data_IF_794460385762
#
_entry.id   IF_794460385762
#
_cell.length_a   1.000
_cell.length_b   1.000
_cell.length_c   1.000
_cell.angle_alpha   90.00
_cell.angle_beta   90.00
_cell.angle_gamma   90.00
#
_symmetry.space_group_name_H-M   'P 1'
#
loop_
_entity.id
_entity.type
_entity.pdbx_description
1 polymer ?
#
# COMPACT_ATOMS: atom_id res chain seq x y z
N UNK A 1 -20.29 -37.40 19.03
CA UNK A 1 -20.29 -36.30 18.20
C UNK A 1 -20.96 -36.24 16.93
N UNK A 2 -21.86 -35.33 17.00
CA UNK A 2 -22.86 -35.29 15.92
C UNK A 2 -22.20 -35.02 13.94
N UNK A 3 -23.15 -35.75 13.58
CA UNK A 3 -22.19 -36.28 12.50
C UNK A 3 -21.82 -34.67 11.61
N UNK A 4 -22.71 -33.88 11.79
CA UNK A 4 -22.84 -32.55 11.17
C UNK A 4 -21.35 -31.93 11.58
N UNK A 5 -20.89 -32.46 13.11
CA UNK A 5 -20.04 -31.16 13.33
C UNK A 5 -19.10 -31.74 12.83
N UNK A 6 -18.11 -32.82 12.71
CA UNK A 6 -17.45 -33.91 12.00
C UNK A 6 -17.44 -33.37 10.75
N UNK A 7 -18.15 -33.72 10.11
CA UNK A 7 -18.01 -33.14 8.48
C UNK A 7 -17.83 -31.20 8.60
N UNK A 8 -17.57 -30.79 9.08
CA UNK A 8 -17.28 -29.42 9.53
C UNK A 8 -15.71 -29.49 9.43
N UNK A 9 -15.72 -29.92 10.41
CA UNK A 9 -13.70 -30.11 11.03
C UNK A 9 -13.25 -30.38 10.16
N UNK A 10 -13.92 -31.65 9.30
CA UNK A 10 -12.75 -32.03 8.43
C UNK A 10 -12.81 -31.14 6.97
N UNK A 11 -13.75 -30.63 6.74
CA UNK A 11 -13.62 -29.72 5.77
C UNK A 11 -13.08 -28.08 5.96
N UNK A 12 -13.03 -28.03 7.61
CA UNK A 12 -12.23 -26.81 7.69
C UNK A 12 -10.51 -27.00 8.01
N UNK A 13 -10.50 -28.49 8.20
CA UNK A 13 -8.87 -29.13 7.79
C UNK A 13 -8.46 -29.18 6.84
N UNK A 14 -9.59 -29.43 5.89
CA UNK A 14 -8.75 -29.67 4.43
C UNK A 14 -8.55 -28.47 3.67
N UNK A 15 -9.35 -27.11 4.16
CA UNK A 15 -9.37 -25.89 3.92
C UNK A 15 -8.06 -25.03 4.57
N UNK A 16 -7.66 -25.58 5.53
CA UNK A 16 -6.31 -25.27 6.39
C UNK A 16 -5.27 -25.69 5.48
N UNK A 17 -5.39 -27.09 5.50
CA UNK A 17 -4.51 -27.64 4.74
C UNK A 17 -4.02 -27.09 3.40
N UNK A 18 -5.32 -26.79 2.32
CA UNK A 18 -4.65 -26.66 0.84
C UNK A 18 -4.05 -25.12 1.02
N UNK A 19 -4.69 -24.16 1.87
CA UNK A 19 -4.14 -22.86 2.00
C UNK A 19 -2.49 -22.64 2.81
N UNK A 20 -2.51 -23.41 3.81
CA UNK A 20 -0.98 -23.52 3.90
C UNK A 20 0.17 -24.11 3.08
N UNK A 21 0.07 -25.03 2.37
CA UNK A 21 0.14 -25.90 1.08
C UNK A 21 0.76 -24.75 -0.29
N UNK A 22 -0.27 -24.18 -0.36
CA UNK A 22 -0.24 -23.05 -1.69
C UNK A 22 1.00 -22.09 -0.96
N UNK A 23 0.62 -21.54 0.21
CA UNK A 23 1.54 -20.47 0.62
C UNK A 23 3.05 -20.75 0.76
N UNK A 24 3.27 -22.16 1.41
CA UNK A 24 4.49 -22.64 1.73
C UNK A 24 5.09 -22.76 -0.04
N UNK A 25 4.37 -23.27 -0.83
CA UNK A 25 4.88 -23.26 -2.45
C UNK A 25 5.11 -22.21 -3.23
N UNK A 26 4.25 -21.24 -3.33
CA UNK A 26 3.92 -20.05 -4.07
C UNK A 26 4.26 -19.03 -3.59
N UNK A 27 4.34 -18.41 -1.83
CA UNK A 27 4.93 -17.03 -1.41
C UNK A 27 5.99 -16.88 -0.98
N UNK A 28 7.04 -16.76 -2.04
CA UNK A 28 8.76 -16.36 -1.61
C UNK A 28 8.72 -14.92 -1.49
N UNK A 29 9.70 -14.70 -0.63
CA UNK A 29 10.15 -13.52 -0.62
C UNK A 29 11.11 -13.17 -2.00
N UNK A 30 10.95 -12.00 -3.00
CA UNK A 30 11.83 -11.69 -3.65
C UNK A 30 13.22 -10.75 -3.18
N UNK A 31 14.28 -11.61 -3.76
CA UNK A 31 15.77 -11.27 -3.30
C UNK A 31 16.64 -11.05 -4.33
N UNK A 32 16.55 -10.00 -4.81
CA UNK A 32 17.62 -10.34 -6.12
C UNK A 32 18.57 -9.47 -5.88
N UNK A 33 19.11 -8.44 -5.04
CA UNK A 33 19.99 -7.63 -4.55
C UNK A 33 20.56 -7.69 -3.71
N UNK A 34 22.18 -7.22 -3.25
CA UNK A 34 22.87 -7.40 -2.00
C UNK A 34 23.49 -5.85 -2.21
N UNK A 35 23.72 -5.50 -0.69
CA UNK A 35 24.56 -4.18 -0.61
C UNK A 35 25.91 -4.29 -0.29
N UNK A 36 26.89 -3.80 -0.93
CA UNK A 36 28.17 -3.50 -0.21
C UNK A 36 28.17 -2.05 0.48
N UNK A 37 28.74 -2.37 1.23
CA UNK A 37 29.44 -1.37 1.79
C UNK A 37 30.88 -1.15 2.47
N UNK A 38 31.34 -0.34 2.42
CA UNK A 38 32.36 0.30 2.78
C UNK A 38 32.72 1.63 3.23
N UNK A 39 33.97 1.86 4.34
CA UNK A 39 33.63 3.07 4.93
C UNK A 39 35.25 4.00 4.19
N UNK A 40 35.16 4.61 3.67
CA UNK A 40 36.27 5.47 2.60
C UNK A 40 36.34 7.33 3.52
N UNK A 41 37.60 7.62 3.78
CA UNK A 41 38.53 8.74 4.22
C UNK A 41 39.64 9.14 2.63
N UNK A 42 39.29 10.03 2.29
CA UNK A 42 40.15 10.34 1.18
C UNK A 42 40.37 12.07 1.19
N UNK A 43 41.54 12.39 0.25
CA UNK A 43 41.97 13.54 0.37
C UNK A 43 41.61 14.22 -0.40
N UNK A 44 40.85 13.98 -1.61
CA UNK A 44 39.91 14.25 -3.01
C UNK A 44 38.39 13.71 -2.80
N UNK A 45 38.06 14.80 -3.46
CA UNK A 45 36.41 14.35 -3.67
C UNK A 45 36.58 13.77 -4.93
N UNK A 46 35.84 13.12 -4.88
CA UNK A 46 35.72 11.95 -6.15
C UNK A 46 34.60 10.87 -5.99
N UNK A 47 33.96 10.75 -7.30
CA UNK A 47 33.06 9.55 -7.81
C UNK A 47 33.52 8.50 -7.49
N UNK A 48 32.82 7.26 -7.00
CA UNK A 48 33.54 5.95 -6.25
C UNK A 48 32.55 5.38 -7.61
N UNK A 49 33.11 4.61 -8.36
CA UNK A 49 31.96 3.55 -8.86
C UNK A 49 32.21 1.60 -8.65
N UNK A 50 31.00 0.90 -8.54
CA UNK A 50 31.40 -0.24 -8.38
C UNK A 50 30.91 -0.94 -9.69
N UNK A 51 31.78 -1.98 -10.27
CA UNK A 51 31.13 -3.11 -11.16
C UNK A 51 30.91 -4.01 -11.11
N UNK A 52 29.99 -4.89 -11.56
CA UNK A 52 29.54 -6.19 -10.88
C UNK A 52 29.19 -7.17 -12.34
N UNK A 53 29.80 -8.27 -12.07
CA UNK A 53 29.47 -9.22 -13.25
C UNK A 53 29.05 -10.85 -12.70
N UNK A 54 28.62 -11.56 -13.42
CA UNK A 54 28.02 -12.82 -13.09
C UNK A 54 29.57 -13.57 -13.84
N UNK A 55 29.77 -13.64 -14.67
CA UNK A 55 30.87 -13.57 -15.36
C UNK A 55 31.96 -12.57 -15.49
N UNK A 56 33.48 -12.71 -16.16
CA UNK A 56 34.49 -11.70 -16.91
C UNK A 56 34.01 -11.06 -17.25
N UNK A 57 32.48 -10.91 -18.09
CA UNK A 57 32.08 -9.38 -19.04
C UNK A 57 31.26 -7.91 -17.76
N UNK A 58 32.13 -7.51 -17.83
CA UNK A 58 31.65 -5.80 -17.20
C UNK A 58 31.70 -5.12 -18.23
N UNK A 59 30.62 -4.46 -17.59
CA UNK A 59 29.94 -3.26 -19.03
C UNK A 59 29.59 -2.20 -18.07
N UNK A 60 29.47 -0.85 -18.75
CA UNK A 60 29.29 0.21 -18.09
C UNK A 60 27.60 -0.04 -17.20
N UNK A 61 26.94 -0.27 -18.50
CA UNK A 61 25.51 -0.75 -18.21
C UNK A 61 25.43 -1.61 -16.41
N UNK A 62 26.57 -2.06 -15.85
CA UNK A 62 26.23 -2.85 -14.78
C UNK A 62 27.79 -2.32 -13.46
N UNK A 63 26.73 -0.79 -13.29
CA UNK A 63 27.84 -0.42 -12.17
C UNK A 63 26.75 0.82 -11.44
N UNK A 64 27.15 1.09 -10.59
CA UNK A 64 26.61 1.86 -9.48
C UNK A 64 27.60 3.08 -9.13
N UNK A 65 27.17 4.27 -8.66
CA UNK A 65 28.01 5.14 -8.50
C UNK A 65 27.32 5.67 -6.92
N UNK A 66 28.73 6.17 -6.13
CA UNK A 66 28.26 7.02 -4.98
C UNK A 66 29.30 8.13 -5.36
N UNK A 67 28.78 9.08 -4.36
CA UNK A 67 29.98 10.41 -4.66
C UNK A 67 30.48 10.41 -3.34
N UNK A 68 31.66 10.78 -2.87
CA UNK A 68 32.14 11.03 -1.35
C UNK A 68 32.51 12.78 -1.66
N UNK A 69 32.31 13.25 -0.40
CA UNK A 69 31.73 14.91 -0.67
C UNK A 69 32.44 15.61 0.66
N UNK A 70 32.88 15.07 1.78
CA UNK A 70 33.65 15.34 3.01
C UNK A 70 35.27 15.02 3.01
N UNK A 71 36.03 15.81 2.65
CA UNK A 71 37.40 16.08 2.68
C UNK A 71 37.67 15.55 3.59
N UNK A 72 38.22 14.32 4.37
CA UNK A 72 39.37 13.68 5.15
C UNK A 72 38.33 13.33 6.67
N UNK A 73 36.85 13.18 6.03
CA UNK A 73 36.37 12.40 7.06
C UNK A 73 36.04 10.88 6.36
N UNK A 74 35.34 10.18 7.64
CA UNK A 74 34.79 8.76 7.50
C UNK A 74 33.42 9.10 6.41
N UNK A 75 33.16 8.50 5.64
CA UNK A 75 32.14 8.47 4.77
C UNK A 75 31.85 7.05 4.43
N UNK A 76 30.47 6.46 5.29
CA UNK A 76 30.34 5.10 4.27
C UNK A 76 29.61 4.94 3.10
N UNK A 77 30.17 4.51 1.99
CA UNK A 77 29.68 4.47 0.69
C UNK A 77 28.58 3.13 0.62
N UNK A 78 27.14 2.96 -0.71
CA UNK A 78 27.01 1.57 -0.81
C UNK A 78 26.68 1.60 -1.69
N UNK A 79 26.54 0.37 -2.31
CA UNK A 79 25.92 0.41 -3.58
C UNK A 79 25.19 -1.07 -3.46
N UNK A 80 24.48 -1.08 -4.32
CA UNK A 80 23.27 -1.87 -4.56
C UNK A 80 23.27 -2.91 -5.76
N UNK A 81 23.90 -4.14 -5.57
CA UNK A 81 24.64 -4.90 -6.73
C UNK A 81 23.58 -6.49 -6.39
N UNK A 82 23.30 -6.88 -7.75
CA UNK A 82 22.86 -8.12 -8.03
C UNK A 82 23.30 -9.19 -7.17
N UNK A 83 22.44 -10.22 -6.47
CA UNK A 83 22.92 -11.27 -5.63
C UNK A 83 23.93 -12.18 -6.21
N UNK A 84 23.67 -12.55 -7.68
CA UNK A 84 24.54 -13.27 -7.70
C UNK A 84 26.12 -12.61 -8.45
N UNK A 85 26.35 -12.02 -8.31
CA UNK A 85 27.45 -11.40 -8.27
C UNK A 85 28.48 -12.23 -7.99
N UNK A 86 29.43 -12.28 -8.96
CA UNK A 86 30.54 -13.34 -8.51
C UNK A 86 31.87 -12.75 -8.03
N UNK A 87 32.29 -11.50 -8.84
CA UNK A 87 33.41 -10.56 -9.01
C UNK A 87 32.58 -9.34 -8.62
N UNK A 88 33.38 -8.43 -8.89
CA UNK A 88 33.23 -6.99 -8.23
C UNK A 88 34.88 -6.20 -8.85
N UNK A 89 34.46 -5.07 -9.80
CA UNK A 89 35.44 -4.08 -9.89
C UNK A 89 35.03 -2.68 -8.72
N UNK A 90 36.20 -2.41 -8.18
CA UNK A 90 36.00 -1.05 -7.40
C UNK A 90 36.96 -0.04 -8.42
N UNK A 91 36.07 0.98 -8.40
CA UNK A 91 37.09 2.07 -9.04
C UNK A 91 36.81 3.00 -8.00
N UNK A 92 38.15 3.96 -7.93
CA UNK A 92 38.36 4.47 -6.58
C UNK A 92 38.65 5.95 -7.01
N UNK A 93 37.96 6.54 -7.99
CA UNK A 93 37.98 7.87 -8.23
C UNK A 93 38.89 7.85 -9.54
N UNK A 94 38.83 8.85 -10.11
CA UNK A 94 39.24 9.76 -11.38
C UNK A 94 40.47 10.33 -11.75
N UNK A 95 41.21 11.17 -10.27
CA UNK A 95 42.22 11.63 -9.55
C UNK A 95 43.47 10.88 -8.71
N UNK A 96 44.42 11.48 -8.52
CA UNK A 96 45.41 10.70 -7.35
C UNK A 96 45.16 11.12 -6.24
N UNK A 97 44.85 10.36 -5.76
CA UNK A 97 44.53 10.60 -4.08
C UNK A 97 44.87 9.45 -2.92
N UNK A 98 45.47 9.61 -1.87
CA UNK A 98 45.23 9.08 -0.89
C UNK A 98 44.20 8.36 -0.14
N UNK A 99 43.83 7.05 -0.57
CA UNK A 99 42.26 6.66 0.31
C UNK A 99 42.72 5.09 0.97
N UNK A 100 41.75 6.02 2.00
CA UNK A 100 41.82 4.89 3.20
C UNK A 100 40.21 4.21 3.47
N UNK A 101 40.26 2.47 3.28
CA UNK A 101 39.04 1.96 2.80
C UNK A 101 39.38 1.00 4.47
N UNK A 102 38.01 0.90 5.44
CA UNK A 102 37.95 0.21 6.37
C UNK A 102 36.19 -0.54 5.82
N UNK A 103 36.26 -1.80 6.93
CA UNK A 103 35.12 -2.20 7.23
C UNK A 103 34.36 -2.73 5.67
N UNK A 104 34.72 -3.34 4.86
CA UNK A 104 34.37 -4.03 3.59
C UNK A 104 33.09 -4.56 4.10
N UNK A 105 31.99 -4.46 3.67
CA UNK A 105 31.12 -5.88 4.36
C UNK A 105 29.95 -5.90 2.62
N UNK A 106 29.26 -7.17 3.09
CA UNK A 106 27.76 -7.20 2.44
C UNK A 106 26.74 -7.15 3.40
N UNK A 107 25.81 -6.70 2.84
CA UNK A 107 24.29 -6.25 3.94
C UNK A 107 23.39 -7.09 2.95
N UNK A 108 22.90 -8.19 3.79
CA UNK A 108 20.89 -8.45 2.94
C UNK A 108 20.53 -8.93 4.10
N UNK A 109 19.18 -8.43 4.14
CA UNK A 109 17.83 -8.65 5.16
C UNK A 109 18.81 -8.54 6.45
N UNK A 110 19.37 -7.62 7.33
CA UNK A 110 19.99 -7.62 8.76
C UNK A 110 21.32 -8.56 9.09
N UNK A 111 22.02 -8.87 8.32
CA UNK A 111 23.12 -9.72 8.28
C UNK A 111 24.02 -9.17 7.14
N UNK A 112 25.18 -8.71 8.29
CA UNK A 112 26.19 -8.53 7.37
C UNK A 112 27.73 -9.43 7.54
N UNK A 113 28.13 -9.51 6.45
CA UNK A 113 29.47 -10.17 6.52
C UNK A 113 30.54 -9.09 5.76
N UNK A 114 31.62 -9.50 6.23
CA UNK A 114 32.74 -8.87 6.19
C UNK A 114 33.33 -9.45 5.25
N UNK A 115 33.98 -8.76 4.26
CA UNK A 115 34.73 -9.33 3.36
C UNK A 115 36.27 -9.23 3.54
N UNK A 116 36.85 -10.18 3.80
CA UNK A 116 38.32 -10.86 4.19
C UNK A 116 39.31 -9.58 2.47
N UNK A 117 39.79 -8.75 3.81
CA UNK A 117 40.92 -7.47 3.06
C UNK A 117 42.20 -8.21 2.18
N UNK A 118 42.11 -9.85 2.48
CA UNK A 118 43.45 -10.43 1.82
C UNK A 118 43.19 -10.40 0.45
N UNK A 119 41.98 -10.85 -0.37
CA UNK A 119 41.89 -11.18 -1.43
C UNK A 119 41.76 -9.91 -2.48
N UNK A 120 41.82 -8.68 -1.85
CA UNK A 120 42.16 -7.72 -2.38
C UNK A 120 43.87 -7.31 -2.62
N UNK A 121 44.22 -7.59 -1.27
CA UNK A 121 45.87 -7.14 -1.42
C UNK A 121 46.43 -8.13 -2.49
N UNK A 122 45.74 -9.06 -2.97
CA UNK A 122 46.67 -10.72 -3.62
C UNK A 122 45.89 -10.56 -4.86
N UNK A 123 45.21 -9.30 -5.06
CA UNK A 123 44.39 -9.76 -6.73
C UNK A 123 45.83 -9.13 -7.31
N UNK A 124 45.90 -10.10 -8.47
CA UNK A 124 46.85 -9.28 -9.60
C UNK A 124 46.31 -8.43 -10.56
N UNK A 125 45.24 -8.83 -10.65
CA UNK A 125 43.99 -7.75 -11.54
C UNK A 125 44.16 -6.17 -10.85
N UNK A 126 44.66 -4.94 -10.90
CA UNK A 126 44.64 -3.86 -10.56
C UNK A 126 45.15 -2.78 -11.82
N UNK A 127 45.23 -1.76 -11.36
CA UNK A 127 45.27 -0.76 -12.45
C UNK A 127 45.36 0.68 -12.09
N UNK A 128 46.99 1.14 -12.14
CA UNK A 128 46.82 2.72 -11.86
C UNK A 128 46.58 2.73 -10.15
N UNK A 129 47.35 2.04 -9.16
CA UNK A 129 47.82 1.81 -8.03
C UNK A 129 49.10 1.94 -7.23
N UNK A 130 49.87 2.78 -7.15
CA UNK A 130 50.98 3.29 -6.92
C UNK A 130 51.48 2.17 -5.73
N UNK A 131 50.41 1.96 -4.89
CA UNK A 131 50.49 1.39 -3.18
C UNK A 131 49.48 0.55 -2.40
N UNK A 132 49.71 -0.35 -1.94
CA UNK A 132 48.30 -0.80 -1.39
C UNK A 132 48.88 -1.41 -0.23
N UNK A 133 48.42 -0.98 1.17
CA UNK A 133 49.05 -1.70 2.18
C UNK A 133 48.13 -1.50 3.17
N UNK A 134 48.19 -3.09 3.87
CA UNK A 134 47.39 -3.16 5.15
C UNK A 134 48.19 -2.58 6.41
N UNK A 135 47.55 -1.64 7.12
CA UNK A 135 47.16 -1.25 8.56
C UNK A 135 46.17 -1.67 9.25
N UNK A 136 46.23 -2.67 10.19
CA UNK A 136 45.07 -3.43 11.30
C UNK A 136 43.77 -3.74 10.37
N UNK A 137 43.11 -3.37 10.07
CA UNK A 137 41.64 -3.36 9.86
C UNK A 137 41.42 -2.13 8.36
N UNK A 138 42.36 -1.32 8.34
CA UNK A 138 42.79 -0.60 7.18
C UNK A 138 43.31 -1.07 6.01
N UNK A 139 42.68 -0.60 4.73
CA UNK A 139 43.59 -0.59 3.58
C UNK A 139 44.20 1.07 2.95
N UNK A 140 45.36 1.24 2.68
CA UNK A 140 45.41 2.32 2.24
C UNK A 140 46.34 2.02 1.24
N UNK A 141 45.66 2.62 0.22
CA UNK A 141 45.91 2.87 -1.30
C UNK A 141 46.01 4.21 -2.17
N UNK A 142 47.08 4.06 -2.75
CA UNK A 142 47.59 5.68 -3.17
C UNK A 142 47.54 5.05 -4.46
N UNK A 143 46.89 6.13 -5.16
CA UNK A 143 46.12 5.81 -6.77
C UNK A 143 47.56 7.03 -7.19
N UNK A 144 48.27 6.45 -8.48
CA UNK A 144 48.85 7.53 -9.82
C UNK A 144 47.60 7.93 -11.33
N UNK A 145 46.82 7.76 -11.26
CA UNK A 145 46.55 7.89 -12.40
C UNK A 145 44.55 8.62 -12.10
N UNK A 146 43.89 8.55 -13.48
CA UNK A 146 43.13 8.80 -14.02
C UNK A 146 41.86 7.69 -13.62
N UNK A 147 42.37 6.09 -13.82
CA UNK A 147 41.45 5.22 -13.99
C UNK A 147 41.81 4.01 -12.70
N UNK A 148 42.16 4.39 -11.38
CA UNK A 148 42.53 3.45 -10.40
C UNK A 148 41.44 2.73 -9.99
N UNK A 149 41.71 1.32 -10.52
CA UNK A 149 40.62 -0.08 -10.39
C UNK A 149 41.36 -1.15 -9.72
N UNK A 150 40.66 -1.92 -8.69
CA UNK A 150 40.83 -3.39 -7.89
C UNK A 150 39.89 -4.36 -8.41
N UNK A 151 39.85 -5.25 -8.42
CA UNK A 151 39.15 -6.51 -8.86
C UNK A 151 39.14 -7.32 -7.07
N UNK A 152 37.84 -7.63 -7.32
CA UNK A 152 37.53 -8.56 -5.54
C UNK A 152 36.40 -9.85 -5.79
N UNK A 153 36.83 -11.06 -5.56
CA UNK A 153 36.23 -11.56 -6.06
C UNK A 153 35.65 -12.20 -4.72
N UNK A 154 34.20 -12.51 -4.76
CA UNK A 154 33.66 -12.69 -3.76
C UNK A 154 33.85 -14.27 -3.52
N UNK A 155 34.01 -14.25 -1.87
CA UNK A 155 34.10 -15.81 -1.26
C UNK A 155 33.02 -16.42 -1.31
N UNK A 156 32.71 -17.65 -2.04
CA UNK A 156 31.14 -18.14 -2.06
C UNK A 156 30.56 -18.78 -0.81
N UNK A 157 31.52 -18.55 0.57
CA UNK A 157 31.16 -18.29 1.67
C UNK A 157 30.24 -17.45 2.31
N UNK A 158 31.12 -16.33 1.68
CA UNK A 158 29.76 -15.30 2.48
C UNK A 158 29.01 -15.39 1.38
N UNK A 159 28.86 -15.43 0.77
CA UNK A 159 27.76 -15.06 -0.41
C UNK A 159 26.58 -16.84 0.40
N UNK A 160 27.11 -17.77 0.33
CA UNK A 160 26.01 -18.62 0.66
C UNK A 160 25.78 -18.64 2.70
N UNK A 161 26.30 -17.67 3.30
CA UNK A 161 25.67 -17.20 4.43
C UNK A 161 24.36 -15.99 4.06
N UNK A 162 24.99 -15.48 3.33
CA UNK A 162 23.36 -14.74 3.29
C UNK A 162 22.42 -15.16 2.56
N UNK A 163 22.82 -16.19 1.72
CA UNK A 163 21.64 -16.91 1.25
C UNK A 163 20.97 -17.78 1.78
N UNK A 164 21.92 -18.20 2.86
CA UNK A 164 21.18 -19.24 4.41
C UNK A 164 20.40 -18.49 5.05
N UNK A 165 20.52 -17.27 5.18
CA UNK A 165 20.47 -16.05 6.21
C UNK A 165 18.78 -15.89 5.36
N UNK A 166 18.26 -15.48 4.28
CA UNK A 166 17.51 -15.06 3.56
C UNK A 166 16.05 -16.15 3.38
N UNK A 167 16.91 -17.47 3.14
CA UNK A 167 16.41 -18.95 3.59
C UNK A 167 15.44 -18.84 4.66
N UNK A 168 16.07 -18.43 5.60
CA UNK A 168 15.54 -18.60 6.90
C UNK A 168 14.56 -17.83 7.21
N UNK A 169 14.70 -16.58 6.94
CA UNK A 169 13.95 -15.55 6.62
C UNK A 169 12.56 -15.49 5.94
N UNK A 170 12.78 -16.41 4.67
CA UNK A 170 11.72 -16.64 4.03
C UNK A 170 10.83 -17.53 4.59
N UNK A 171 11.47 -18.62 4.74
CA UNK A 171 10.49 -19.90 5.85
C UNK A 171 9.91 -19.26 7.06
N UNK A 172 10.46 -18.34 8.12
CA UNK A 172 9.84 -17.29 8.72
C UNK A 172 8.93 -16.63 8.61
N UNK A 173 8.81 -15.79 7.50
CA UNK A 173 7.69 -15.21 7.47
C UNK A 173 6.85 -16.38 6.39
N UNK A 174 6.74 -17.37 5.39
CA UNK A 174 6.06 -18.12 5.40
C UNK A 174 5.11 -19.13 6.51
N UNK A 175 5.55 -19.29 7.65
CA UNK A 175 5.41 -20.01 8.51
C UNK A 175 4.44 -18.88 9.50
N UNK A 176 4.76 -17.37 9.41
CA UNK A 176 3.99 -16.64 9.84
C UNK A 176 2.82 -15.91 9.25
N UNK A 177 2.74 -16.48 7.78
CA UNK A 177 1.82 -16.06 6.86
C UNK A 177 0.78 -17.31 7.40
N UNK A 178 1.26 -18.54 7.70
CA UNK A 178 0.39 -19.26 7.60
C UNK A 178 -0.72 -19.22 8.96
N UNK A 179 0.21 -19.22 9.83
CA UNK A 179 -0.67 -18.94 11.39
C UNK A 179 -1.59 -17.74 11.31
N UNK A 180 -1.49 -16.30 10.16
CA UNK A 180 -2.21 -15.71 10.28
C UNK A 180 -3.58 -16.21 9.52
N UNK A 181 -3.01 -16.96 8.48
CA UNK A 181 -4.36 -17.41 8.06
C UNK A 181 -5.36 -18.29 8.63
N UNK A 182 -4.60 -19.12 9.66
CA UNK A 182 -4.97 -20.30 10.01
C UNK A 182 -5.65 -19.27 11.16
N UNK A 183 -5.38 -18.20 11.76
CA UNK A 183 -6.43 -17.59 12.91
C UNK A 183 -7.50 -16.82 12.24
N UNK A 184 -7.38 -16.63 11.21
CA UNK A 184 -8.51 -15.85 10.36
C UNK A 184 -9.63 -17.05 10.07
N UNK A 185 -9.07 -18.12 9.72
CA UNK A 185 -10.13 -19.00 8.86
C UNK A 185 -10.61 -19.52 9.92
N UNK A 186 -10.12 -20.05 11.00
CA UNK A 186 -10.83 -20.18 12.29
C UNK A 186 -11.46 -19.20 13.33
N UNK A 187 -11.62 -17.82 13.11
CA UNK A 187 -12.42 -16.75 13.48
C UNK A 187 -13.75 -16.85 12.54
N UNK A 188 -13.56 -16.68 11.43
CA UNK A 188 -14.00 -16.70 10.06
C UNK A 188 -15.06 -18.11 10.40
N UNK A 189 -14.69 -19.23 10.43
CA UNK A 189 -15.44 -20.61 11.04
C UNK A 189 -16.56 -20.41 12.28
N UNK A 190 -16.13 -19.57 13.04
CA UNK A 190 -16.61 -19.25 14.27
C UNK A 190 -17.58 -18.46 13.95
N UNK A 191 -17.22 -17.45 12.89
CA UNK A 191 -18.01 -16.20 13.02
C UNK A 191 -18.97 -16.28 11.96
N UNK A 192 -19.24 -17.49 10.89
CA UNK A 192 -19.75 -17.11 9.65
C UNK A 192 -21.82 -17.01 9.87
N UNK A 193 -21.96 -18.20 10.85
CA UNK A 193 -23.56 -17.55 10.64
C UNK A 193 -24.23 -16.07 11.39
N UNK A 194 -22.87 -15.27 12.17
CA UNK A 194 -23.38 -14.35 12.13
C UNK A 194 -23.09 -13.51 11.34
N UNK A 195 -22.15 -13.52 10.39
CA UNK A 195 -22.35 -12.82 9.01
C UNK A 195 -23.28 -13.26 7.96
N UNK A 196 -23.56 -14.29 7.58
CA UNK A 196 -24.96 -14.98 7.20
C UNK A 196 -26.08 -14.19 7.70
N UNK A 197 -26.29 -14.58 8.99
CA UNK A 197 -27.51 -13.37 9.72
C UNK A 197 -27.37 -11.96 9.10
N UNK A 198 -26.71 -11.55 9.29
CA UNK A 198 -26.31 -9.53 8.77
C UNK A 198 -26.85 -9.61 7.44
N UNK A 199 -26.51 -10.17 6.51
CA UNK A 199 -26.73 -10.43 5.15
C UNK A 199 -28.08 -10.79 4.80
N UNK A 200 -28.31 -11.66 5.24
CA UNK A 200 -30.20 -12.23 5.65
C UNK A 200 -30.93 -11.10 5.75
N UNK A 201 -30.33 -10.55 7.21
CA UNK A 201 -31.22 -9.30 7.67
C UNK A 201 -31.31 -7.89 6.69
N UNK A 202 -30.29 -7.81 6.05
CA UNK A 202 -30.02 -6.53 5.11
C UNK A 202 -30.95 -7.19 3.81
N UNK A 203 -31.30 -8.55 3.47
CA UNK A 203 -31.58 -8.64 2.23
C UNK A 203 -33.33 -8.85 2.64
N UNK A 204 -33.30 -9.05 3.71
CA UNK A 204 -35.06 -9.05 4.23
C UNK A 204 -35.26 -7.84 4.31
N UNK A 205 -34.57 -6.70 4.55
CA UNK A 205 -35.36 -6.03 5.29
C UNK A 205 -35.09 -4.28 3.85
N UNK A 206 -34.84 -4.78 2.26
CA UNK A 206 -34.27 -3.91 1.43
C UNK A 206 -35.21 -3.13 1.21
N UNK A 207 -36.35 -3.51 1.60
CA UNK A 207 -37.56 -2.25 1.05
C UNK A 207 -37.24 -0.93 2.21
N UNK A 208 -37.81 -1.74 3.45
CA UNK A 208 -36.93 -0.47 4.52
C UNK A 208 -35.80 -0.26 4.65
N UNK A 209 -34.95 -0.20 4.29
CA UNK A 209 -33.53 0.15 3.90
C UNK A 209 -33.37 1.21 2.94
N UNK A 210 -34.28 0.93 1.51
CA UNK A 210 -34.22 1.73 0.73
C UNK A 210 -35.57 3.10 0.83
N UNK A 211 -36.86 2.77 1.82
CA UNK A 211 -37.53 3.89 2.33
C UNK A 211 -36.55 4.75 3.53
N UNK A 212 -35.66 4.04 4.29
CA UNK A 212 -35.22 4.92 5.41
C UNK A 212 -34.18 5.94 4.39
N UNK A 213 -33.62 5.36 3.63
CA UNK A 213 -32.21 6.10 2.96
C UNK A 213 -32.78 7.23 2.15
N UNK A 214 -33.68 6.79 1.35
CA UNK A 214 -34.47 8.36 0.55
C UNK A 214 -35.09 9.14 1.95
N UNK A 215 -35.47 8.77 2.88
CA UNK A 215 -36.12 9.58 3.62
C UNK A 215 -34.66 10.72 4.26
N UNK A 216 -33.86 9.70 4.35
CA UNK A 216 -32.27 9.88 5.11
C UNK A 216 -31.63 11.40 4.17
N UNK A 217 -31.66 10.77 3.11
CA UNK A 217 -31.07 12.10 2.43
C UNK A 217 -32.45 13.01 2.03
N UNK A 218 -33.45 13.01 1.82
CA UNK A 218 -34.35 14.53 2.14
C UNK A 218 -34.26 14.93 3.34
N UNK A 219 -34.07 14.21 4.48
CA UNK A 219 -33.98 14.97 5.64
C UNK A 219 -32.64 15.65 5.91
N UNK A 220 -31.49 15.39 5.61
CA UNK A 220 -30.17 16.01 5.38
C UNK A 220 -30.10 17.55 4.71
N UNK A 221 -31.43 17.70 3.86
CA UNK A 221 -31.53 19.15 3.30
C UNK A 221 -32.57 19.90 3.52
N UNK A 222 -33.62 18.85 4.89
CA UNK A 222 -34.83 19.98 4.53
C UNK A 222 -34.62 21.18 5.63
N UNK A 223 -35.20 21.96 5.55
CA UNK A 223 -35.44 23.38 5.97
C UNK A 223 -34.31 23.97 5.60
N UNK A 224 -33.23 23.88 4.57
CA UNK A 224 -32.84 24.64 4.14
C UNK A 224 -33.27 25.43 2.25
N UNK A 225 -32.94 26.90 2.27
CA UNK A 225 -33.88 27.62 1.03
C UNK A 225 -33.19 26.39 -0.01
N UNK A 226 -31.56 26.13 -0.41
CA UNK A 226 -31.26 25.33 -1.51
C UNK A 226 -32.12 24.02 -1.55
N UNK A 227 -32.21 23.52 -0.66
CA UNK A 227 -32.55 21.76 -0.41
C UNK A 227 -31.00 20.97 -0.80
N UNK A 228 -31.25 19.97 -1.87
CA UNK A 228 -30.89 19.11 -2.00
C UNK A 228 -29.89 19.41 -2.84
N UNK A 229 -29.53 20.58 -3.39
CA UNK A 229 -28.71 21.19 -4.33
C UNK A 229 -27.46 21.50 -3.66
N UNK A 230 -27.58 21.57 -2.32
CA UNK A 230 -26.28 21.50 -1.47
C UNK A 230 -25.12 20.22 -1.88
N UNK A 231 -26.08 19.16 -1.98
CA UNK A 231 -25.35 17.91 -2.23
C UNK A 231 -24.09 18.14 -3.06
N UNK A 232 -24.92 19.42 -3.99
CA UNK A 232 -23.71 18.74 -5.07
C UNK A 232 -22.51 20.13 -4.99
N UNK A 233 -23.25 21.47 -4.47
CA UNK A 233 -22.58 22.70 -4.81
C UNK A 233 -21.45 21.74 -3.86
N UNK A 234 -21.32 21.62 -2.69
CA UNK A 234 -19.96 21.38 -2.10
C UNK A 234 -18.67 20.64 -2.64
N UNK A 235 -18.89 19.46 -3.02
CA UNK A 235 -18.35 18.54 -4.10
C UNK A 235 -17.81 19.36 -5.21
N UNK A 236 -18.58 20.30 -5.95
CA UNK A 236 -18.43 20.78 -7.35
C UNK A 236 -17.25 21.97 -7.15
N UNK A 237 -17.83 23.18 -6.24
CA UNK A 237 -16.72 23.92 -5.41
C UNK A 237 -15.27 23.39 -5.18
N UNK A 238 -15.40 22.22 -4.32
CA UNK A 238 -13.81 21.37 -4.08
C UNK A 238 -13.51 21.35 -5.45
N UNK A 239 -13.32 20.52 -6.12
CA UNK A 239 -13.37 20.21 -7.83
C UNK A 239 -12.38 21.35 -8.42
N UNK A 240 -13.33 22.82 -8.37
CA UNK A 240 -12.68 23.57 -9.31
C UNK A 240 -11.91 24.40 -8.25
N UNK A 241 -11.88 24.71 -6.72
CA UNK A 241 -10.61 25.03 -6.22
C UNK A 241 -9.35 24.20 -6.41
N UNK A 242 -9.89 22.61 -6.19
CA UNK A 242 -8.52 21.79 -6.67
C UNK A 242 -7.50 22.43 -8.13
N UNK A 243 -8.91 22.24 -9.02
CA UNK A 243 -8.34 22.81 -10.68
C UNK A 243 -7.58 23.73 -10.07
N UNK A 244 -8.47 25.04 -9.99
CA UNK A 244 -7.63 26.34 -10.10
C UNK A 244 -6.46 26.05 -9.95
N UNK A 245 -6.07 25.74 -8.24
CA UNK A 245 -4.97 25.67 -7.40
C UNK A 245 -3.81 24.76 -8.25
N UNK A 246 -4.04 23.58 -8.67
CA UNK A 246 -2.80 22.76 -9.60
C UNK A 246 -2.93 23.57 -10.54
N UNK A 247 -3.94 23.27 -11.25
CA UNK A 247 -3.71 23.34 -12.90
C UNK A 247 -3.45 24.92 -13.61
N UNK A 248 -4.12 25.64 -12.63
CA UNK A 248 -3.71 27.53 -12.97
C UNK A 248 -3.00 27.94 -12.52
N UNK A 249 -2.77 27.66 -10.23
CA UNK A 249 -1.77 28.53 -9.93
C UNK A 249 -0.16 27.88 -9.64
N UNK A 250 -0.22 26.45 -9.77
CA UNK A 250 0.92 25.69 -9.85
C UNK A 250 1.92 25.32 -10.85
N UNK A 251 0.63 25.18 -12.34
CA UNK A 251 0.70 24.70 -13.44
C UNK A 251 1.29 23.57 -13.40
N UNK A 252 0.56 22.39 -12.48
CA UNK A 252 0.90 20.82 -12.73
C UNK A 252 0.99 20.56 -13.77
N UNK A 253 2.36 19.89 -14.34
CA UNK A 253 2.17 19.32 -15.34
C UNK A 253 1.14 18.64 -15.87
N UNK A 254 0.55 18.39 -17.69
CA UNK A 254 -0.25 17.33 -17.21
C UNK A 254 0.01 15.92 -16.61
N UNK A 255 -1.10 15.17 -15.63
CA UNK A 255 -0.40 13.61 -15.52
C UNK A 255 -0.48 12.50 -16.61
N UNK A 256 0.57 12.76 -17.29
CA UNK A 256 0.68 12.25 -18.82
C UNK A 256 0.19 13.04 -20.31
N UNK A 257 -0.56 11.87 -20.40
CA UNK A 257 -1.01 12.32 -21.94
C UNK A 257 -2.37 13.19 -21.60
N UNK A 258 -3.06 13.35 -20.20
CA UNK A 258 -4.27 13.22 -19.78
C UNK A 258 -4.57 14.95 -19.32
N UNK A 259 -5.74 15.38 -18.83
CA UNK A 259 -6.28 16.53 -18.30
C UNK A 259 -5.93 16.03 -16.80
N UNK A 260 -5.45 17.53 -16.27
CA UNK A 260 -5.38 17.18 -14.76
C UNK A 260 -6.82 16.97 -14.32
N UNK A 261 -7.99 17.54 -14.40
CA UNK A 261 -9.02 17.94 -14.49
C UNK A 261 -9.73 16.24 -14.16
N UNK A 262 -9.49 15.59 -15.39
CA UNK A 262 -10.15 14.13 -15.37
C UNK A 262 -9.37 13.28 -14.42
N UNK A 263 -7.64 13.73 -14.33
CA UNK A 263 -7.24 12.21 -13.48
C UNK A 263 -7.97 12.93 -11.95
N UNK A 264 -7.87 14.18 -11.79
CA UNK A 264 -8.36 14.51 -10.36
C UNK A 264 -9.77 14.34 -10.27
N UNK A 265 -11.14 14.58 -11.37
CA UNK A 265 -12.09 13.45 -10.75
C UNK A 265 -12.42 11.87 -10.75
N UNK A 266 -11.08 11.13 -11.15
CA UNK A 266 -11.47 9.69 -11.11
C UNK A 266 -10.59 9.67 -9.57
N UNK A 267 -9.89 10.29 -8.69
CA UNK A 267 -9.84 10.33 -7.44
C UNK A 267 -11.11 10.44 -6.94
N UNK A 268 -11.43 12.07 -6.57
CA UNK A 268 -12.42 12.63 -5.73
C UNK A 268 -13.79 12.14 -6.17
N UNK A 269 -14.47 11.63 -7.06
CA UNK A 269 -15.72 11.13 -6.75
C UNK A 269 -15.57 9.92 -6.21
N UNK A 270 -15.03 8.74 -5.91
CA UNK A 270 -14.86 7.70 -5.18
C UNK A 270 -14.92 8.41 -3.61
N UNK A 271 -13.74 9.16 -3.26
CA UNK A 271 -13.04 9.64 -2.29
C UNK A 271 -14.48 10.24 -2.05
N UNK A 272 -15.28 11.09 -2.25
CA UNK A 272 -16.47 11.30 -1.82
C UNK A 272 -17.41 10.88 -1.17
N UNK A 273 -17.66 9.99 -1.83
CA UNK A 273 -18.46 9.12 -1.79
C UNK A 273 -17.82 8.02 -0.04
N UNK A 274 -16.84 7.86 -0.12
CA UNK A 274 -15.98 7.00 0.70
C UNK A 274 -15.83 7.90 1.90
N UNK A 275 -15.80 8.98 1.97
CA UNK A 275 -15.42 10.04 3.00
C UNK A 275 -17.19 10.36 3.91
N UNK A 276 -18.10 11.00 2.62
CA UNK A 276 -19.34 11.03 3.05
C UNK A 276 -20.12 9.63 4.26
N UNK A 277 -20.18 8.75 3.30
CA UNK A 277 -20.51 7.69 3.44
C UNK A 277 -20.05 6.60 4.85
N UNK A 278 -19.02 7.05 5.25
CA UNK A 278 -18.05 6.92 6.20
C UNK A 278 -18.67 7.89 7.37
N UNK A 279 -18.96 8.86 7.49
CA UNK A 279 -18.88 9.50 8.62
C UNK A 279 -20.60 9.51 8.66
N UNK A 280 -21.17 9.55 8.02
CA UNK A 280 -22.88 9.11 8.20
C UNK A 280 -23.03 7.92 8.84
N UNK A 281 -22.04 6.78 8.33
CA UNK A 281 -22.39 5.41 8.85
C UNK A 281 -21.91 5.16 10.33
N UNK A 282 -20.83 5.68 10.68
CA UNK A 282 -20.05 6.02 11.81
C UNK A 282 -20.95 6.58 12.78
N UNK A 283 -21.85 7.86 12.45
CA UNK A 283 -22.79 8.16 12.99
C UNK A 283 -24.66 7.70 13.79
N UNK A 284 -24.54 6.67 12.50
CA UNK A 284 -25.92 6.52 12.38
C UNK A 284 -26.62 5.61 13.44
N UNK A 285 -25.91 5.10 14.52
CA UNK A 285 -26.40 4.50 15.78
C UNK A 285 -27.42 5.58 16.49
N UNK A 286 -26.57 6.57 16.23
CA UNK A 286 -27.00 8.18 17.84
C UNK A 286 -28.00 8.87 16.31
N UNK A 287 -28.03 9.20 15.41
CA UNK A 287 -28.84 9.69 14.45
C UNK A 287 -30.60 9.16 14.69
N UNK A 288 -30.49 7.80 14.74
CA UNK A 288 -31.21 6.84 14.56
C UNK A 288 -31.66 6.09 15.92
N UNK A 289 -31.31 7.28 17.02
CA UNK A 289 -31.27 6.56 18.65
C UNK A 289 -32.91 6.17 18.98
N UNK A 290 -33.86 7.05 18.37
CA UNK A 290 -35.04 6.74 18.51
C UNK A 290 -35.73 5.41 18.48
N UNK A 291 -35.36 5.07 17.47
CA UNK A 291 -35.39 3.45 16.44
C UNK A 291 -34.90 2.87 17.43
N UNK A 292 -33.26 2.87 17.78
CA UNK A 292 -32.67 1.50 18.39
C UNK A 292 -32.81 1.70 19.86
N UNK A 293 -34.00 2.37 20.53
CA UNK A 293 -34.74 2.47 21.86
C UNK A 293 -36.00 1.59 21.82
N UNK A 294 -36.59 2.47 21.22
CA UNK A 294 -37.97 2.56 21.39
C UNK A 294 -38.69 1.53 20.40
N UNK A 295 -38.18 0.86 19.19
CA UNK A 295 -38.53 0.13 18.62
C UNK A 295 -38.28 -1.64 18.40
N UNK A 296 -38.84 -2.73 18.32
CA UNK A 296 -38.20 -3.94 18.02
C UNK A 296 -37.98 -3.85 15.94
N UNK A 297 -36.72 -3.38 15.96
CA UNK A 297 -35.84 -2.89 14.81
C UNK A 297 -34.84 -3.48 14.84
N UNK A 298 -34.57 -4.02 13.36
CA UNK A 298 -32.97 -4.46 13.21
C UNK A 298 -32.12 -3.53 12.88
N UNK A 299 -31.51 -2.82 14.07
CA UNK A 299 -30.53 -2.01 14.44
C UNK A 299 -29.07 -1.94 13.13
N UNK A 300 -28.63 -3.46 13.21
CA UNK A 300 -27.73 -3.32 11.93
C UNK A 300 -27.81 -3.02 10.72
N UNK A 301 -29.14 -2.73 10.17
CA UNK A 301 -29.46 -2.39 8.67
C UNK A 301 -28.94 -0.83 8.71
N UNK A 302 -29.15 -0.20 9.89
CA UNK A 302 -29.16 1.86 10.03
C UNK A 302 -27.88 1.93 8.91
N UNK A 303 -26.20 1.20 9.26
CA UNK A 303 -25.12 1.95 8.27
C UNK A 303 -25.36 1.50 6.96
N UNK A 304 -26.24 0.54 6.65
CA UNK A 304 -26.12 -0.16 5.28
C UNK A 304 -27.27 1.00 4.73
N UNK A 305 -28.35 1.69 5.02
CA UNK A 305 -29.21 2.80 5.14
C UNK A 305 -28.07 3.95 4.96
N UNK A 306 -27.19 4.79 5.34
CA UNK A 306 -26.64 5.91 5.56
C UNK A 306 -25.60 5.53 4.29
N UNK A 307 -24.96 4.54 4.34
CA UNK A 307 -24.74 3.85 2.78
C UNK A 307 -25.43 3.91 1.44
N UNK A 308 -26.74 3.78 1.57
CA UNK A 308 -26.99 3.85 0.62
C UNK A 308 -28.11 5.57 0.17
N UNK A 309 -28.13 5.88 0.99
CA UNK A 309 -28.34 7.53 1.09
C UNK A 309 -27.38 8.31 0.35
N UNK A 310 -25.82 7.92 1.04
CA UNK A 310 -24.83 8.64 0.62
C UNK A 310 -24.40 8.27 -1.14
N UNK A 311 -24.60 7.01 -1.63
CA UNK A 311 -24.73 6.47 -2.77
C UNK A 311 -25.83 7.25 -3.65
N UNK A 312 -26.92 7.76 -3.33
CA UNK A 312 -27.24 8.76 -4.31
C UNK A 312 -26.77 10.05 -4.93
N UNK A 313 -26.08 10.31 -3.95
CA UNK A 313 -24.59 11.76 -4.31
C UNK A 313 -23.77 10.79 -5.53
N UNK A 314 -23.05 9.98 -4.81
CA UNK A 314 -22.33 8.96 -5.78
C UNK A 314 -22.40 8.68 -7.42
N UNK A 315 -23.75 8.52 -7.27
CA UNK A 315 -24.22 8.29 -8.86
C UNK A 315 -24.51 9.08 -9.48
N UNK A 316 -25.03 10.19 -9.33
CA UNK A 316 -24.89 11.77 -10.15
C UNK A 316 -23.76 12.15 -10.18
N UNK A 317 -22.32 11.96 -8.97
CA UNK A 317 -21.08 12.46 -9.47
C UNK A 317 -20.16 11.38 -10.27
N UNK A 318 -20.72 10.02 -10.48
CA UNK A 318 -20.48 9.29 -11.50
C UNK A 318 -21.11 9.63 -12.73
N UNK A 319 -22.30 10.00 -12.54
CA UNK A 319 -22.33 10.34 -14.48
C UNK A 319 -22.01 11.11 -14.31
N UNK A 320 -22.18 12.44 -13.97
CA UNK A 320 -21.14 13.32 -14.22
C UNK A 320 -19.88 13.35 -14.23
N UNK A 321 -18.68 13.14 -13.88
CA UNK A 321 -17.60 12.36 -14.74
C UNK A 321 -17.65 11.82 -15.91
N UNK A 322 -18.42 10.31 -15.93
CA UNK A 322 -18.80 9.87 -17.28
C UNK A 322 -19.28 11.35 -18.26
N UNK A 323 -19.80 12.09 -18.34
CA UNK A 323 -20.62 13.24 -19.27
C UNK A 323 -18.79 14.10 -19.57
N UNK A 324 -18.49 14.36 -18.45
CA UNK A 324 -17.56 15.10 -18.56
C UNK A 324 -16.52 14.35 -19.30
N UNK A 325 -15.86 13.25 -19.25
CA UNK A 325 -14.94 12.28 -19.90
C UNK A 325 -15.19 12.00 -21.59
N UNK A 326 -16.47 12.34 -21.89
CA UNK A 326 -17.35 12.31 -23.25
C UNK A 326 -16.83 13.87 -23.76
N UNK A 327 -16.99 14.77 -23.01
CA UNK A 327 -16.88 16.12 -23.32
C UNK A 327 -15.42 16.18 -23.66
N UNK A 328 -14.47 15.42 -23.54
CA UNK A 328 -13.26 16.01 -23.71
C UNK A 328 -12.31 14.42 -24.63
N UNK A 329 -13.30 14.03 -25.10
CA UNK A 329 -13.04 12.62 -26.54
C UNK A 329 -13.10 11.63 -25.49
N UNK A 330 -12.98 11.32 -24.14
CA UNK A 330 -12.81 10.19 -24.09
C UNK A 330 -13.79 9.18 -23.69
N UNK A 331 -14.58 8.64 -25.23
CA UNK A 331 -15.83 7.93 -25.19
C UNK A 331 -16.04 6.37 -23.91
N UNK A 332 -16.88 6.45 -23.78
CA UNK A 332 -17.80 5.54 -22.70
C UNK A 332 -17.16 3.88 -23.60
N UNK A 333 -16.43 3.48 -23.02
CA UNK A 333 -16.08 1.94 -23.02
C UNK A 333 -16.24 0.82 -21.84
N UNK A 334 -16.27 -0.23 -22.55
CA UNK A 334 -16.21 -1.33 -22.07
C UNK A 334 -15.81 -1.62 -20.50
N UNK A 335 -14.60 -0.50 -20.25
CA UNK A 335 -13.88 -0.80 -18.99
C UNK A 335 -14.21 0.29 -18.21
N UNK A 336 -15.34 1.60 -18.31
CA UNK A 336 -16.16 2.16 -18.01
C UNK A 336 -17.10 1.39 -17.02
N UNK A 337 -17.60 0.41 -17.25
CA UNK A 337 -18.66 -0.43 -16.23
C UNK A 337 -17.70 -1.09 -15.30
N UNK A 338 -16.37 -1.35 -15.35
CA UNK A 338 -15.58 -1.65 -14.10
C UNK A 338 -15.89 -0.49 -13.05
N UNK A 339 -16.00 0.46 -13.44
CA UNK A 339 -16.55 1.67 -12.14
C UNK A 339 -17.78 1.32 -11.18
N UNK A 340 -18.62 0.28 -12.08
CA UNK A 340 -19.64 -0.22 -10.73
C UNK A 340 -19.16 -1.38 -9.90
N UNK A 341 -18.18 -2.24 -10.30
CA UNK A 341 -17.06 -3.22 -9.47
C UNK A 341 -16.46 -2.14 -7.85
N UNK A 342 -15.58 -1.72 -8.72
CA UNK A 342 -14.64 -0.69 -7.83
C UNK A 342 -15.77 0.42 -6.76
N UNK A 343 -16.91 0.72 -7.43
CA UNK A 343 -18.17 1.02 -6.48
C UNK A 343 -18.51 -0.24 -5.36
N UNK A 344 -18.64 -1.22 -5.96
CA UNK A 344 -19.29 -2.36 -4.87
C UNK A 344 -18.62 -2.39 -4.02
N UNK A 345 -16.70 -2.24 -4.33
CA UNK A 345 -15.71 -2.41 -3.24
C UNK A 345 -15.52 -1.28 -2.46
N UNK A 346 -16.09 -0.21 -2.79
CA UNK A 346 -16.31 0.79 -1.87
C UNK A 346 -17.50 0.73 -0.59
N UNK A 347 -18.59 0.21 -1.48
CA UNK A 347 -19.30 0.23 -0.31
C UNK A 347 -19.18 -0.97 0.83
N UNK A 348 -17.99 -1.87 0.42
CA UNK A 348 -18.09 -2.88 1.44
C UNK A 348 -16.90 -2.66 2.45
N UNK A 349 -16.38 -1.70 1.69
CA UNK A 349 -15.08 -1.30 2.42
C UNK A 349 -15.59 -0.31 3.52
N UNK A 350 -16.65 0.53 3.13
CA UNK A 350 -17.18 1.27 4.13
C UNK A 350 -17.92 0.77 5.44
N UNK A 351 -18.97 0.07 4.79
CA UNK A 351 -19.29 -0.91 6.03
C UNK A 351 -18.52 -1.71 6.91
N UNK A 352 -17.49 -2.32 6.30
CA UNK A 352 -16.63 -2.86 6.83
C UNK A 352 -15.92 -2.54 8.02
N UNK A 353 -16.07 -1.01 7.81
CA UNK A 353 -14.91 0.17 8.88
C UNK A 353 -16.40 0.85 9.73
N UNK A 354 -17.65 1.03 9.28
CA UNK A 354 -18.55 1.55 9.62
C UNK A 354 -19.41 0.51 10.76
N UNK A 355 -19.38 -1.00 10.71
CA UNK A 355 -19.62 -1.79 11.51
C UNK A 355 -19.07 -1.42 13.00
N UNK A 356 -17.60 -1.53 12.93
CA UNK A 356 -16.98 -1.27 14.16
C UNK A 356 -16.96 0.18 14.62
N UNK A 357 -16.99 1.50 13.55
CA UNK A 357 -17.07 2.99 14.30
C UNK A 357 -18.76 2.99 14.52
N UNK A 358 -19.60 3.01 14.18
CA UNK A 358 -21.35 3.34 14.50
C UNK A 358 -20.74 2.05 15.74
N UNK A 359 -20.75 1.29 16.14
CA UNK A 359 -20.67 0.41 17.45
C UNK A 359 -19.96 1.09 18.53
N UNK A 360 -18.34 1.95 18.22
CA UNK A 360 -17.63 2.09 19.44
C UNK A 360 -17.97 3.52 19.78
N UNK A 361 -18.53 4.96 19.19
CA UNK A 361 -19.20 6.11 18.86
C UNK A 361 -19.96 5.97 20.02
N UNK A 362 -20.92 5.14 20.31
CA UNK A 362 -21.89 5.31 21.54
C UNK A 362 -21.54 4.83 22.39
N UNK A 363 -20.12 4.62 22.83
CA UNK A 363 -19.57 4.75 24.58
C UNK A 363 -18.55 5.53 24.07
N UNK A 364 -18.23 5.63 22.73
CA UNK A 364 -16.83 6.93 22.80
C UNK A 364 -17.14 8.27 21.58
N UNK A 365 -17.61 8.70 21.95
CA UNK A 365 -18.41 9.77 21.39
C UNK A 365 -17.10 10.94 20.27
N UNK A 366 -16.10 11.03 21.02
CA UNK A 366 -14.94 12.08 20.19
C UNK A 366 -14.41 11.05 18.98
N UNK A 367 -14.66 9.91 18.82
CA UNK A 367 -14.23 9.05 17.56
C UNK A 367 -15.11 9.62 16.27
N UNK A 368 -16.30 10.30 16.34
CA UNK A 368 -16.73 10.88 15.24
C UNK A 368 -15.69 11.93 14.97
N UNK A 369 -15.52 12.93 15.68
CA UNK A 369 -13.82 13.89 15.64
C UNK A 369 -12.93 12.96 14.89
N UNK A 370 -12.58 11.96 15.15
CA UNK A 370 -11.15 11.31 14.77
C UNK A 370 -11.42 10.87 13.10
N UNK A 371 -12.86 10.25 13.31
CA UNK A 371 -12.86 9.51 11.66
C UNK A 371 -13.02 11.34 10.95
N UNK A 372 -13.37 12.04 11.15
CA UNK A 372 -13.31 13.52 10.38
C UNK A 372 -11.92 13.99 10.06
N UNK A 373 -11.13 13.98 11.34
CA UNK A 373 -9.90 14.36 11.26
C UNK A 373 -8.97 13.03 10.03
N UNK A 374 -9.24 12.24 10.54
CA UNK A 374 -8.77 11.29 9.52
C UNK A 374 -8.80 11.03 8.06
N UNK A 375 -10.21 11.54 7.87
CA UNK A 375 -10.57 11.66 6.31
C UNK A 375 -9.76 12.66 5.46
N UNK A 376 -9.90 13.56 6.50
CA UNK A 376 -8.79 14.86 6.11
C UNK A 376 -7.71 14.95 5.92
N UNK A 377 -6.80 13.69 6.55
CA UNK A 377 -5.16 13.54 6.47
C UNK A 377 -5.51 12.52 4.90
N UNK A 378 -6.59 11.43 5.12
CA UNK A 378 -6.40 10.42 4.41
C UNK A 378 -6.81 10.68 2.82
N UNK A 379 -7.38 12.07 2.53
CA UNK A 379 -7.50 12.31 0.95
C UNK A 379 -5.70 12.71 0.45
N UNK A 380 -4.77 13.37 1.34
CA UNK A 380 -3.89 13.86 1.01
C UNK A 380 -2.86 12.32 1.15
N UNK A 381 -3.59 11.15 1.99
CA UNK A 381 -2.73 10.03 2.11
C UNK A 381 -2.75 8.79 0.65
N UNK A 382 -3.69 9.21 0.04
CA UNK A 382 -4.17 8.40 -1.09
C UNK A 382 -4.00 9.41 -2.19
N UNK A 383 -3.10 8.96 -3.15
CA UNK A 383 -2.64 9.88 -4.41
C UNK A 383 -4.10 10.13 -5.41
N UNK A 384 -4.62 11.21 -4.59
CA UNK A 384 -5.86 11.78 -5.41
C UNK A 384 -5.39 12.93 -6.60
N UNK A 385 -4.63 13.57 -5.64
CA UNK A 385 -4.19 15.10 -6.16
C UNK A 385 -2.78 15.00 -6.78
N UNK A 386 -1.82 14.00 -6.34
CA UNK A 386 -0.45 14.28 -7.00
C UNK A 386 -0.33 12.61 -7.59
N UNK A 387 0.87 12.47 -8.08
CA UNK A 387 0.91 10.96 -8.95
C UNK A 387 2.17 10.13 -7.83
N UNK A 388 1.81 8.75 -8.01
CA UNK A 388 2.43 7.93 -6.98
C UNK A 388 3.91 7.93 -7.38
N UNK A 389 4.16 8.06 -8.69
CA UNK A 389 5.55 8.06 -9.56
C UNK A 389 6.33 9.00 -9.17
N UNK A 390 6.29 10.31 -8.62
CA UNK A 390 6.81 11.02 -7.87
C UNK A 390 7.76 10.59 -6.94
N UNK A 391 7.05 9.26 -6.06
CA UNK A 391 7.64 8.92 -4.65
C UNK A 391 8.72 7.74 -5.43
N UNK A 392 9.89 7.60 -4.52
CA UNK A 392 11.31 6.40 -4.72
C UNK A 392 10.75 5.16 -4.62
N UNK A 393 10.85 4.02 -5.39
CA UNK A 393 10.16 2.87 -5.81
C UNK A 393 10.52 1.98 -4.34
N UNK A 394 10.88 2.63 -3.65
CA UNK A 394 11.45 1.99 -2.18
C UNK A 394 10.10 2.10 -1.18
N UNK A 395 9.76 3.29 -1.49
CA UNK A 395 8.67 3.81 -0.60
C UNK A 395 7.06 3.64 -1.16
N UNK A 396 6.83 3.56 -2.13
CA UNK A 396 5.53 3.46 -2.87
C UNK A 396 4.61 2.15 -2.16
N UNK A 397 5.22 0.88 -2.10
CA UNK A 397 4.39 0.12 -1.24
C UNK A 397 3.36 0.38 0.09
N UNK A 398 4.50 1.53 0.57
CA UNK A 398 3.41 2.44 1.65
C UNK A 398 2.24 2.74 1.53
N UNK A 399 1.87 3.46 0.01
CA UNK A 399 0.82 4.19 -0.45
C UNK A 399 0.26 3.01 -0.80
N UNK A 400 0.53 1.86 -1.28
CA UNK A 400 -0.18 0.87 -1.90
C UNK A 400 -1.09 -0.19 -0.89
N UNK A 401 -0.55 -0.19 0.39
CA UNK A 401 -1.26 -0.35 1.58
C UNK A 401 -2.65 0.27 1.82
N UNK A 402 -2.81 1.32 1.31
CA UNK A 402 -4.21 1.95 1.42
C UNK A 402 -5.40 1.30 0.59
N UNK A 403 -6.29 0.64 1.20
CA UNK A 403 -7.34 0.18 0.20
C UNK A 403 -7.60 1.03 -0.17
N UNK A 404 -7.78 2.37 0.25
CA UNK A 404 -8.31 3.53 -0.92
C UNK A 404 -7.74 3.69 -2.28
N UNK A 405 -6.61 3.55 -2.39
CA UNK A 405 -5.55 3.71 -3.36
C UNK A 405 -5.78 2.24 -4.69
N UNK A 406 -6.35 1.08 -4.36
CA UNK A 406 -6.73 0.28 -4.85
C UNK A 406 -7.73 0.72 -5.80
N UNK A 407 -8.83 1.45 -5.11
CA UNK A 407 -10.29 1.94 -5.41
C UNK A 407 -9.90 3.17 -6.52
N UNK A 408 -9.70 4.28 -5.99
CA UNK A 408 -9.12 5.14 -6.82
C UNK A 408 -7.95 4.95 -8.27
N UNK A 409 -7.25 3.89 -7.85
CA UNK A 409 -6.51 3.24 -9.54
C UNK A 409 -7.48 3.03 -10.06
N UNK A 410 -8.39 2.22 -9.51
CA UNK A 410 -9.37 1.40 -10.09
C UNK A 410 -10.49 2.62 -11.20
N UNK A 411 -10.60 3.18 -10.53
CA UNK A 411 -11.29 4.29 -11.35
C UNK A 411 -10.68 4.91 -12.32
N UNK A 412 -9.54 5.00 -12.20
CA UNK A 412 -8.26 6.04 -13.20
C UNK A 412 -8.19 4.65 -14.01
N UNK A 413 -8.02 3.41 -13.94
CA UNK A 413 -8.08 2.14 -14.91
C UNK A 413 -9.44 1.87 -15.61
N UNK A 414 -10.50 2.08 -15.28
CA UNK A 414 -11.78 2.12 -15.61
C UNK A 414 -11.97 3.50 -16.62
N UNK A 415 -11.33 4.75 -16.45
CA UNK A 415 -12.30 6.12 -16.89
C UNK A 415 -10.51 6.05 -17.94
N UNK A 416 -9.31 6.06 -17.64
CA UNK A 416 -8.32 6.65 -18.18
C UNK A 416 -7.16 5.39 -19.13
N UNK A 417 -7.14 4.42 -17.95
CA UNK A 417 -6.02 3.83 -18.77
C UNK A 417 -6.17 2.82 -19.04
N UNK A 418 -7.79 1.89 -19.13
CA UNK A 418 -8.33 0.70 -19.87
C UNK A 418 -7.33 -0.33 -19.41
N UNK A 419 -7.13 -0.69 -18.11
CA UNK A 419 -6.89 -1.55 -17.41
C UNK A 419 -7.86 -2.92 -16.90
N UNK A 420 -8.33 -3.98 -17.00
CA UNK A 420 -9.24 -4.68 -16.61
C UNK A 420 -8.73 -5.26 -14.98
N UNK A 421 -9.17 -5.00 -14.12
CA UNK A 421 -9.29 -5.16 -12.91
C UNK A 421 -8.65 -6.61 -12.62
N UNK A 422 -8.68 -7.83 -13.37
CA UNK A 422 -8.43 -9.07 -13.50
C UNK A 422 -6.52 -9.02 -13.45
N UNK A 423 -6.58 -8.14 -14.26
CA UNK A 423 -4.44 -7.52 -14.57
C UNK A 423 -4.04 -7.37 -13.36
N UNK A 424 -5.01 -6.25 -12.55
CA UNK A 424 -4.05 -6.21 -10.91
C UNK A 424 -4.80 -7.41 -10.11
N UNK A 425 -4.19 -8.30 -9.86
CA UNK A 425 -4.41 -9.67 -9.36
C UNK A 425 -4.35 -9.44 -7.87
N UNK A 426 -2.72 -9.09 -7.53
CA UNK A 426 -2.22 -9.18 -6.52
C UNK A 426 -2.80 -7.87 -5.90
N UNK A 427 -3.15 -6.49 -5.95
CA UNK A 427 -3.87 -5.71 -5.50
C UNK A 427 -5.39 -5.84 -5.38
N UNK A 428 -5.97 -6.81 -6.62
CA UNK A 428 -7.22 -7.02 -5.80
C UNK A 428 -7.69 -8.48 -4.94
N UNK A 429 -6.75 -8.98 -5.04
CA UNK A 429 -6.28 -10.02 -4.10
C UNK A 429 -6.15 -9.39 -2.57
N UNK A 430 -5.14 -8.75 -2.67
CA UNK A 430 -4.70 -7.76 -0.71
C UNK A 430 -6.23 -7.04 -0.65
N UNK A 431 -6.57 -6.30 -1.38
CA UNK A 431 -7.96 -5.55 -0.96
C UNK A 431 -8.98 -6.24 0.02
N UNK A 432 -9.20 -7.11 -1.43
CA UNK A 432 -10.49 -8.06 -0.62
C UNK A 432 -10.20 -9.18 0.52
N UNK A 433 -8.97 -9.28 0.82
CA UNK A 433 -8.51 -9.78 2.21
C UNK A 433 -8.34 -8.68 3.35
N UNK A 434 -8.21 -7.51 2.69
CA UNK A 434 -8.28 -6.42 3.43
C UNK A 434 -9.61 -6.22 4.21
N UNK A 435 -10.17 -5.83 3.25
CA UNK A 435 -11.44 -5.44 3.38
C UNK A 435 -13.04 -6.68 4.01
N UNK A 436 -11.99 -8.12 3.53
CA UNK A 436 -12.76 -8.89 4.75
C UNK A 436 -12.34 -8.83 6.42
N UNK A 437 -11.08 -8.60 6.54
CA UNK A 437 -10.87 -9.12 7.90
C UNK A 437 -10.86 -7.60 8.85
N UNK A 438 -11.33 -6.67 8.47
CA UNK A 438 -12.05 -5.42 8.21
C UNK A 438 -13.49 -5.44 8.63
N UNK A 439 -14.38 -6.24 7.62
CA UNK A 439 -15.59 -6.44 7.85
C UNK A 439 -15.82 -7.68 9.11
N UNK A 440 -14.78 -8.69 9.44
CA UNK A 440 -15.18 -9.59 9.85
C UNK A 440 -15.33 -9.11 11.37
N UNK A 441 -13.85 -7.96 11.81
CA UNK A 441 -13.62 -7.58 12.94
C UNK A 441 -14.92 -6.21 13.68
N UNK A 442 -15.41 -5.77 12.38
CA UNK A 442 -16.61 -4.95 12.60
C UNK A 442 -17.44 -5.78 13.01
N UNK A 443 -18.36 -6.72 11.97
CA UNK A 443 -19.32 -7.25 12.85
C UNK A 443 -19.00 -7.82 14.35
N UNK A 444 -17.96 -8.43 14.21
CA UNK A 444 -17.89 -9.45 15.99
C UNK A 444 -17.87 -8.01 16.78
N UNK A 445 -17.17 -6.94 16.61
CA UNK A 445 -17.21 -5.47 17.61
C UNK A 445 -18.94 -5.28 17.28
N UNK A 446 -19.36 -4.85 16.45
CA UNK A 446 -20.80 -4.56 15.91
C UNK A 446 -21.84 -5.56 16.96
N UNK A 447 -21.55 -6.62 17.24
CA UNK A 447 -22.47 -7.97 17.86
C UNK A 447 -22.05 -8.02 19.33
N UNK A 448 -20.98 -7.45 19.55
CA UNK A 448 -20.66 -7.83 20.69
C UNK A 448 -21.09 -6.57 21.76
N UNK A 449 -20.51 -5.10 21.36
CA UNK A 449 -21.64 -4.53 21.50
C UNK A 449 -22.99 -4.19 21.50
N UNK A 450 -23.88 -4.63 20.64
CA UNK A 450 -25.21 -4.32 20.57
C UNK A 450 -25.92 -4.87 21.44
N UNK A 451 -25.69 -5.40 22.35
CA UNK A 451 -26.35 -5.71 23.31
C UNK A 451 -26.43 -5.07 24.45
N UNK A 452 -25.65 -3.65 24.75
CA UNK A 452 -25.65 -2.23 25.48
C UNK A 452 -26.63 -1.28 25.02
N UNK A 453 -26.55 -1.10 23.51
CA UNK A 453 -26.69 -0.27 23.10
C UNK A 453 -28.02 0.49 23.42
N UNK A 454 -29.28 -0.04 24.08
CA UNK A 454 -30.46 0.38 24.65
C UNK A 454 -29.81 0.78 26.02
N UNK A 455 -28.93 0.73 26.82
CA UNK A 455 -28.54 1.36 28.25
C UNK A 455 -28.52 2.67 28.17
N UNK A 456 -26.85 2.71 26.93
CA UNK A 456 -26.12 4.02 27.31
C UNK A 456 -26.55 4.92 25.80
N UNK A 457 -27.20 4.58 24.77
CA UNK A 457 -27.41 5.88 24.14
C UNK A 457 -28.58 6.47 24.94
#
# INVERSE_FOLDING_TARGET
MNKKRVIKLVLLFIIIVIFNTLILKECNLVYDSITLSYNVISDKQDIYQVFYGTDMEISEERSVKASYEELGKEEELKFTIPKDTKQIRLDLGNQPAQIKLSKISLESFWKSVSINFESIINSEDKNQIQSLTKQSENIIINTDGSDPYVYINLDKNSISTLNENFNFINLAFKIALCLITNITILILAKIYRSLLSLVLEVKTNRFLIWNLAKNDFKTKYAGSYLGVIWAFIQPVITVLVYWFVFQIGLRATPMGNFPFVLWLIAGLVPWFFFSDALQCATNSMLEYSYLVKKVVFEISILPVVKVVSAFFVHVFFLIFAIVLYECYGYAFNLYTLQTIYYTFCMCVFVLAIAYSTCSIVIFFRDLAQIIGILLQIGVWLTPIMWSVDIIPKNLKWIFMINPMFYVVQGYRDSLINHVWFWRRTIETFYFWSIVGMLFVLGVVVFKKLKIHFSDVI
#
